data_IF_004323023104
#
_entry.id   IF_004323023104
#
_cell.length_a   1.000
_cell.length_b   1.000
_cell.length_c   1.000
_cell.angle_alpha   90.00
_cell.angle_beta   90.00
_cell.angle_gamma   90.00
#
_symmetry.space_group_name_H-M   'P 1'
#
loop_
_entity.id
_entity.type
_entity.pdbx_description
1 polymer ?
#
# COMPACT_ATOMS: atom_id res chain seq x y z
N UNK A 1 -14.42 -52.61 -19.65
CA UNK A 1 -13.84 -52.37 -20.60
C UNK A 1 -13.28 -51.05 -20.13
N UNK A 2 -12.07 -50.69 -19.99
CA UNK A 2 -12.33 -49.34 -19.35
C UNK A 2 -12.08 -48.18 -20.43
N UNK A 3 -12.26 -48.33 -21.70
CA UNK A 3 -12.43 -47.85 -22.97
C UNK A 3 -13.71 -47.19 -23.27
N UNK A 4 -14.64 -48.12 -22.77
CA UNK A 4 -16.06 -47.73 -23.13
C UNK A 4 -16.71 -47.04 -22.50
N UNK A 5 -16.10 -46.72 -21.14
CA UNK A 5 -16.66 -46.16 -19.91
C UNK A 5 -16.49 -44.30 -20.62
N UNK A 6 -17.34 -44.23 -21.09
CA UNK A 6 -17.47 -42.24 -21.55
C UNK A 6 -17.20 -41.43 -20.68
N UNK A 7 -18.35 -41.83 -19.46
CA UNK A 7 -18.01 -41.17 -18.23
C UNK A 7 -16.78 -40.84 -17.45
N UNK A 8 -15.93 -41.51 -17.25
CA UNK A 8 -14.39 -41.41 -16.90
C UNK A 8 -13.67 -40.63 -18.22
N UNK A 9 -14.00 -40.64 -19.02
CA UNK A 9 -13.50 -40.10 -20.47
C UNK A 9 -13.51 -38.57 -20.36
N UNK A 10 -14.76 -38.63 -20.16
CA UNK A 10 -15.81 -36.82 -19.92
C UNK A 10 -14.65 -36.50 -18.67
N UNK A 11 -14.78 -37.07 -17.76
CA UNK A 11 -13.96 -36.51 -16.31
C UNK A 11 -12.99 -35.93 -16.28
N UNK A 12 -12.06 -37.03 -17.34
CA UNK A 12 -10.22 -36.68 -17.63
C UNK A 12 -10.66 -35.67 -18.04
N UNK A 13 -11.36 -35.33 -19.58
CA UNK A 13 -11.39 -33.98 -20.32
C UNK A 13 -11.58 -33.17 -19.37
N UNK A 14 -12.59 -33.04 -18.86
CA UNK A 14 -13.08 -32.02 -18.10
C UNK A 14 -11.88 -31.51 -16.88
N UNK A 15 -11.61 -32.68 -16.39
CA UNK A 15 -10.18 -32.05 -15.45
C UNK A 15 -9.10 -31.73 -16.07
N UNK A 16 -8.43 -32.24 -17.21
CA UNK A 16 -7.31 -31.45 -18.14
C UNK A 16 -7.87 -29.93 -18.59
N UNK A 17 -8.99 -29.74 -18.42
CA UNK A 17 -9.47 -28.35 -18.65
C UNK A 17 -9.57 -27.73 -17.76
N UNK A 18 -9.98 -27.77 -16.59
CA UNK A 18 -10.23 -26.99 -15.47
C UNK A 18 -8.16 -26.93 -14.82
N UNK A 19 -7.39 -27.97 -15.21
CA UNK A 19 -6.06 -28.04 -14.62
C UNK A 19 -5.75 -26.74 -15.42
N UNK A 20 -6.05 -26.95 -16.86
CA UNK A 20 -5.22 -25.47 -17.66
C UNK A 20 -5.75 -24.44 -17.84
N UNK A 21 -7.11 -24.41 -16.87
CA UNK A 21 -8.01 -22.83 -16.36
C UNK A 21 -7.16 -22.61 -15.26
N UNK A 22 -7.11 -23.30 -14.37
CA UNK A 22 -6.10 -23.00 -12.98
C UNK A 22 -4.95 -22.49 -13.29
N UNK A 23 -4.33 -23.19 -14.44
CA UNK A 23 -2.75 -22.77 -14.61
C UNK A 23 -2.47 -21.69 -15.34
N UNK A 24 -3.57 -21.03 -16.30
CA UNK A 24 -3.78 -19.78 -16.49
C UNK A 24 -4.13 -19.14 -15.66
N UNK A 25 -4.99 -18.95 -15.12
CA UNK A 25 -5.19 -17.82 -13.94
C UNK A 25 -3.79 -17.68 -13.15
N UNK A 26 -2.86 -18.99 -12.60
CA UNK A 26 -1.87 -18.79 -11.69
C UNK A 26 -1.32 -17.45 -12.56
N UNK A 27 -0.72 -17.54 -13.58
CA UNK A 27 0.01 -17.16 -14.39
C UNK A 27 -0.48 -16.00 -14.36
N UNK A 28 -1.80 -15.15 -14.77
CA UNK A 28 -2.46 -14.14 -14.24
C UNK A 28 -2.23 -13.37 -13.32
N UNK A 29 -2.16 -14.22 -12.21
CA UNK A 29 -2.42 -13.77 -11.12
C UNK A 29 -0.89 -13.31 -10.71
N UNK A 30 0.12 -14.26 -10.79
CA UNK A 30 1.62 -13.46 -10.28
C UNK A 30 2.12 -12.05 -11.29
N UNK A 31 1.44 -11.93 -12.66
CA UNK A 31 1.91 -10.72 -13.32
C UNK A 31 1.37 -10.09 -13.00
N UNK A 32 -0.02 -9.64 -12.46
CA UNK A 32 -0.86 -8.83 -11.51
C UNK A 32 -0.04 -8.44 -10.39
N UNK A 33 0.24 -9.74 -9.14
CA UNK A 33 1.11 -9.26 -8.27
C UNK A 33 1.98 -8.33 -8.24
N UNK A 34 2.97 -8.82 -9.52
CA UNK A 34 4.19 -8.22 -9.06
C UNK A 34 3.78 -6.59 -9.86
N UNK A 35 3.11 -6.43 -10.49
CA UNK A 35 2.73 -4.61 -11.45
C UNK A 35 2.09 -3.98 -10.23
N UNK A 36 0.80 -5.18 -9.38
CA UNK A 36 0.59 -4.26 -7.70
C UNK A 36 1.82 -3.85 -6.99
N UNK A 37 2.44 -4.59 -6.81
CA UNK A 37 3.97 -4.88 -5.94
C UNK A 37 4.73 -3.44 -6.19
N UNK A 38 4.75 -3.36 -7.44
CA UNK A 38 5.85 -2.25 -8.04
C UNK A 38 5.32 -1.15 -7.85
N UNK A 39 3.63 -0.42 -8.12
CA UNK A 39 2.90 0.27 -7.39
C UNK A 39 3.19 0.78 -6.20
N UNK A 40 2.94 -0.13 -5.30
CA UNK A 40 2.71 -0.29 -3.88
C UNK A 40 4.50 0.11 -3.54
N UNK A 41 5.19 -0.55 -3.80
CA UNK A 41 6.57 -0.38 -3.21
C UNK A 41 7.10 1.36 -3.81
N UNK A 42 6.79 1.61 -4.72
CA UNK A 42 7.09 3.30 -4.94
C UNK A 42 6.28 4.10 -4.04
N UNK A 43 5.24 3.98 -3.09
CA UNK A 43 4.93 4.89 -1.79
C UNK A 43 5.32 4.45 -0.51
N UNK A 44 5.82 3.13 -0.98
CA UNK A 44 6.53 2.52 0.64
C UNK A 44 7.37 3.47 1.53
N UNK A 45 8.44 4.02 0.87
CA UNK A 45 9.29 4.61 1.72
C UNK A 45 8.53 6.19 2.27
N UNK A 46 7.42 6.85 1.74
CA UNK A 46 6.45 7.48 1.99
C UNK A 46 5.66 7.42 3.87
N UNK A 47 5.31 6.31 3.50
CA UNK A 47 4.42 5.82 4.13
C UNK A 47 5.16 5.34 5.42
N UNK A 48 6.76 4.54 5.36
CA UNK A 48 7.14 4.07 6.67
C UNK A 48 7.66 5.68 7.28
N UNK A 49 8.57 6.93 6.42
CA UNK A 49 8.54 8.16 7.27
C UNK A 49 7.47 8.70 7.84
N UNK A 50 6.29 8.72 7.57
CA UNK A 50 5.24 9.13 7.62
C UNK A 50 4.76 8.11 9.29
N UNK A 51 4.60 6.77 9.40
CA UNK A 51 5.14 6.40 10.51
C UNK A 51 5.66 6.62 11.28
N UNK A 52 6.77 6.97 11.43
CA UNK A 52 8.23 7.17 12.38
C UNK A 52 7.68 8.57 12.92
N UNK A 53 6.90 9.46 11.77
CA UNK A 53 6.48 10.89 12.45
C UNK A 53 5.46 10.67 13.45
N UNK A 54 4.63 9.41 13.01
CA UNK A 54 3.39 9.93 13.86
C UNK A 54 4.30 8.69 15.73
N UNK A 55 4.56 8.36 15.40
CA UNK A 55 5.39 7.43 16.64
C UNK A 55 6.02 8.66 17.22
N UNK A 56 7.41 9.67 16.61
CA UNK A 56 7.80 10.52 17.52
C UNK A 56 7.20 11.37 18.34
N UNK A 57 5.44 12.24 17.61
CA UNK A 57 5.12 12.87 18.01
C UNK A 57 4.11 12.58 18.82
N UNK A 58 3.43 11.35 19.08
CA UNK A 58 2.79 10.36 20.09
C UNK A 58 3.74 10.32 21.39
N UNK A 59 5.29 10.25 21.45
CA UNK A 59 5.96 10.21 22.44
C UNK A 59 6.38 11.53 22.97
N UNK A 60 5.84 12.38 22.49
CA UNK A 60 6.15 13.62 23.21
C UNK A 60 4.99 13.73 24.49
N UNK A 61 4.42 13.00 24.56
CA UNK A 61 2.94 12.78 26.22
C UNK A 61 3.80 12.22 26.87
N UNK A 62 5.10 11.84 26.82
CA UNK A 62 5.75 10.47 27.84
C UNK A 62 7.00 12.27 28.33
N UNK A 63 6.92 13.54 27.98
CA UNK A 63 7.83 14.31 28.60
C UNK A 63 6.66 15.41 28.88
N UNK A 64 5.33 15.31 28.51
CA UNK A 64 4.56 16.24 29.26
C UNK A 64 3.05 15.44 28.70
N UNK A 65 2.58 15.31 29.70
CA UNK A 65 0.82 14.79 29.21
C UNK A 65 0.16 15.74 28.38
N UNK A 66 0.30 17.01 28.20
CA UNK A 66 -0.30 17.90 27.36
C UNK A 66 0.32 17.52 26.01
N UNK A 67 1.30 16.90 25.19
CA UNK A 67 1.50 16.48 24.38
C UNK A 67 0.88 15.42 23.57
N UNK A 68 -0.34 15.23 23.80
CA UNK A 68 -1.32 14.12 23.21
C UNK A 68 -1.65 14.57 21.71
N UNK A 69 -1.88 13.47 20.79
CA UNK A 69 -1.55 13.93 19.56
C UNK A 69 -2.83 12.82 19.15
N UNK A 70 -3.73 12.65 18.19
CA UNK A 70 -4.73 11.22 18.05
C UNK A 70 -4.00 11.36 16.38
N UNK A 71 -4.30 9.38 16.39
CA UNK A 71 -4.06 9.56 15.16
C UNK A 71 -5.04 9.85 14.01
N UNK A 72 -6.44 10.40 14.67
CA UNK A 72 -7.24 11.52 13.26
C UNK A 72 -6.77 12.45 12.84
N UNK A 73 -6.04 13.15 14.05
CA UNK A 73 -5.24 14.33 13.36
C UNK A 73 -4.45 13.78 12.59
N UNK A 74 -3.39 13.51 13.04
CA UNK A 74 -2.35 12.73 11.80
C UNK A 74 -2.59 12.48 10.65
N UNK A 75 -3.63 11.47 10.36
CA UNK A 75 -4.07 11.18 9.53
C UNK A 75 -5.21 12.41 8.21
N UNK A 76 -5.43 13.55 9.32
CA UNK A 76 -5.83 14.50 8.39
C UNK A 76 -4.90 15.35 7.40
N UNK A 77 -3.90 15.54 8.59
CA UNK A 77 -2.42 16.36 8.23
C UNK A 77 -1.69 15.32 7.15
N UNK A 78 -1.50 14.33 6.94
CA UNK A 78 -1.26 12.83 5.96
C UNK A 78 -2.30 13.25 4.85
N UNK A 79 -3.64 13.11 4.68
CA UNK A 79 -4.48 13.61 3.88
C UNK A 79 -4.23 14.91 2.69
N UNK A 80 -3.97 15.23 3.88
CA UNK A 80 -3.96 17.60 3.05
C UNK A 80 -2.34 17.19 2.51
N UNK A 81 -1.33 16.55 2.94
CA UNK A 81 0.11 16.37 2.03
C UNK A 81 -0.40 15.72 1.38
N UNK A 82 -1.20 15.10 0.89
CA UNK A 82 -1.37 13.72 -0.47
C UNK A 82 -1.76 14.62 -1.45
N UNK A 83 -2.81 15.54 -0.97
CA UNK A 83 -3.66 16.43 -1.74
C UNK A 83 -2.90 18.00 -2.47
N UNK A 84 -2.10 17.95 -1.79
CA UNK A 84 -0.60 19.45 -2.41
C UNK A 84 -0.31 18.96 -3.47
N UNK A 85 -1.21 19.88 -4.55
CA UNK A 85 -0.55 19.23 -5.46
C UNK A 85 0.88 19.92 -6.00
N UNK A 86 1.86 19.39 -6.67
CA UNK A 86 2.90 19.67 -7.02
C UNK A 86 3.28 18.93 -8.18
N UNK A 87 3.20 19.52 -9.66
CA UNK A 87 3.75 19.28 -10.71
C UNK A 87 5.14 19.13 -10.94
N UNK A 88 5.58 17.64 -10.57
CA UNK A 88 7.21 16.59 -10.40
C UNK A 88 6.59 15.97 -11.63
N UNK A 89 7.98 15.70 -12.26
CA UNK A 89 7.95 14.74 -13.81
C UNK A 89 8.01 13.01 -12.86
N UNK A 90 8.74 13.01 -11.89
CA UNK A 90 8.94 11.41 -11.23
C UNK A 90 8.15 11.47 -10.20
N UNK A 91 8.06 10.05 -9.78
CA UNK A 91 7.34 9.33 -8.67
C UNK A 91 8.42 9.86 -7.44
N UNK A 92 9.70 9.51 -7.63
CA UNK A 92 10.66 9.62 -6.25
C UNK A 92 10.71 11.07 -5.93
N UNK A 93 10.92 11.87 -7.02
CA UNK A 93 11.12 13.66 -6.68
C UNK A 93 9.37 13.88 -6.07
N UNK A 94 8.36 13.46 -6.23
CA UNK A 94 7.05 13.81 -6.02
C UNK A 94 7.22 12.96 -4.30
N UNK A 95 7.72 11.99 -4.51
CA UNK A 95 7.67 11.44 -2.72
C UNK A 95 8.63 12.11 -2.23
N UNK A 96 9.18 12.52 -2.07
CA UNK A 96 10.59 13.66 -1.73
C UNK A 96 10.16 14.36 -0.89
N UNK A 97 8.91 14.97 -1.88
CA UNK A 97 8.10 16.77 -2.00
C UNK A 97 7.10 16.26 -1.29
N UNK A 98 6.52 14.98 -0.98
CA UNK A 98 5.11 14.94 -0.72
C UNK A 98 5.53 14.92 1.49
N UNK A 99 6.84 13.81 1.41
CA UNK A 99 7.60 13.82 2.71
C UNK A 99 7.88 15.03 3.47
N UNK A 100 8.60 15.85 2.52
CA UNK A 100 8.74 17.18 2.88
C UNK A 100 7.85 18.15 3.76
N UNK A 101 6.78 18.06 2.72
CA UNK A 101 5.36 18.81 2.63
C UNK A 101 4.51 18.32 4.40
N UNK A 102 4.93 16.84 4.66
CA UNK A 102 3.85 15.75 5.76
C UNK A 102 4.73 16.57 6.73
N UNK A 103 6.35 16.61 6.81
CA UNK A 103 7.13 16.85 7.67
C UNK A 103 6.94 18.51 8.28
N UNK A 104 6.75 19.26 7.60
CA UNK A 104 6.35 20.63 7.85
C UNK A 104 5.02 20.97 8.46
N UNK A 105 4.04 20.47 7.78
CA UNK A 105 2.46 20.34 8.26
C UNK A 105 2.67 19.76 9.76
N UNK A 106 3.41 18.58 9.81
CA UNK A 106 3.41 17.78 11.67
C UNK A 106 4.09 18.91 12.66
N UNK A 107 5.42 19.69 11.86
CA UNK A 107 6.13 20.53 12.94
C UNK A 107 5.21 22.00 13.15
N UNK A 108 4.45 22.15 12.51
CA UNK A 108 3.96 23.26 12.86
C UNK A 108 2.76 23.03 13.36
N UNK A 109 1.71 22.05 13.39
CA UNK A 109 0.95 21.63 13.91
C UNK A 109 1.31 21.48 15.70
N UNK A 110 2.31 20.78 15.69
CA UNK A 110 3.08 20.37 16.81
C UNK A 110 3.51 21.36 17.75
N UNK A 111 4.13 22.15 16.77
CA UNK A 111 4.53 23.54 17.98
C UNK A 111 3.48 24.54 18.11
N UNK A 112 2.61 24.81 17.58
CA UNK A 112 0.90 25.77 17.52
C UNK A 112 0.39 24.55 19.13
N UNK A 113 0.76 23.85 19.40
CA UNK A 113 -0.04 23.05 19.80
C UNK A 113 1.00 23.01 21.81
#
# INVERSE_FOLDING_TARGET
NILENRELIDSLNQTKASSALIQGSLVESHRLQASLDQERDAFLPFAESASKMYFVITDLSKINNMYCFSLASFLRLFQRALHAKKEEENTEARIAALENNLKVMVYEYVCRS
#
